data_IF_288690633143
#
_entry.id   IF_288690633143
#
_cell.length_a   1.000
_cell.length_b   1.000
_cell.length_c   1.000
_cell.angle_alpha   90.00
_cell.angle_beta   90.00
_cell.angle_gamma   90.00
#
_symmetry.space_group_name_H-M   'P 1'
#
loop_
_entity.id
_entity.type
_entity.pdbx_description
1 polymer ?
#
# COMPACT_ATOMS: atom_id res chain seq x y z
N UNK A 1 31.09 12.81 8.69
CA UNK A 1 29.88 12.28 9.12
C UNK A 1 29.44 11.22 8.42
N UNK A 2 29.13 10.02 9.21
CA UNK A 2 28.65 8.85 8.58
C UNK A 2 26.71 9.17 8.24
N UNK A 3 27.00 9.78 7.29
CA UNK A 3 25.43 9.51 6.92
C UNK A 3 24.61 8.30 7.45
N UNK A 4 23.27 8.42 8.14
CA UNK A 4 22.85 7.79 8.96
C UNK A 4 21.89 7.51 7.24
N UNK A 5 21.59 5.77 7.22
CA UNK A 5 20.86 4.95 6.02
C UNK A 5 19.44 5.55 6.42
N UNK A 6 18.75 6.11 5.40
CA UNK A 6 17.53 6.01 5.71
C UNK A 6 16.68 4.87 5.82
N UNK A 7 15.44 4.63 6.95
CA UNK A 7 15.00 3.65 6.76
C UNK A 7 13.44 3.70 6.35
N UNK A 8 12.79 2.54 5.95
CA UNK A 8 11.42 2.52 5.26
C UNK A 8 10.74 1.26 5.50
N UNK A 9 8.96 1.41 5.48
CA UNK A 9 8.71 0.27 5.66
C UNK A 9 7.68 -0.16 4.50
N UNK A 10 8.05 -1.80 4.46
CA UNK A 10 6.72 -2.02 3.69
C UNK A 10 5.71 -2.97 4.63
N UNK A 11 4.37 -2.76 4.39
CA UNK A 11 3.23 -3.16 5.27
C UNK A 11 2.37 -3.91 4.33
N UNK A 12 2.34 -5.04 4.80
CA UNK A 12 1.23 -6.24 4.02
C UNK A 12 -0.35 -6.29 4.44
N UNK A 13 -0.32 -5.36 5.97
CA UNK A 13 -1.82 -4.89 6.87
C UNK A 13 -2.36 -6.37 7.09
N UNK A 14 -1.37 -6.91 7.48
CA UNK A 14 -1.03 -8.33 7.87
C UNK A 14 -2.22 -8.53 9.58
N UNK A 15 -3.75 -9.56 9.07
CA UNK A 15 -4.51 -9.55 10.00
C UNK A 15 -4.28 -10.63 10.94
N UNK A 16 -3.40 -10.26 12.29
CA UNK A 16 -3.08 -11.34 13.30
C UNK A 16 -4.52 -12.50 13.64
N UNK A 17 -3.69 -13.40 14.03
CA UNK A 17 -4.75 -14.34 14.71
C UNK A 17 -5.21 -14.04 15.90
N UNK A 18 -6.84 -14.50 15.63
CA UNK A 18 -7.71 -13.84 16.87
C UNK A 18 -7.96 -12.17 16.51
N UNK A 19 -7.45 -11.24 15.37
CA UNK A 19 -7.96 -10.21 14.93
C UNK A 19 -8.97 -10.31 13.68
N UNK A 20 -9.59 -8.93 13.71
CA UNK A 20 -10.44 -8.72 12.70
C UNK A 20 -9.64 -8.12 11.23
N UNK A 21 -9.80 -8.14 10.39
CA UNK A 21 -9.58 -7.17 9.12
C UNK A 21 -9.77 -5.80 9.41
N UNK A 22 -10.57 -5.02 10.25
CA UNK A 22 -10.47 -4.16 10.67
C UNK A 22 -9.44 -3.48 11.55
N UNK A 23 -9.11 -4.34 12.39
CA UNK A 23 -7.85 -4.15 13.24
C UNK A 23 -6.59 -3.95 12.71
N UNK A 24 -6.20 -5.08 11.68
CA UNK A 24 -5.35 -4.39 10.30
C UNK A 24 -5.41 -3.35 10.38
N UNK A 25 -6.69 -2.73 9.54
CA UNK A 25 -6.61 -1.79 8.77
C UNK A 25 -6.42 -0.70 9.60
N UNK A 26 -6.39 -0.86 10.89
CA UNK A 26 -6.20 0.35 11.93
C UNK A 26 -4.87 0.02 12.53
N UNK A 27 -4.33 -0.77 12.38
CA UNK A 27 -3.29 -0.90 13.03
C UNK A 27 -2.07 -0.38 11.85
N UNK A 28 -2.60 -0.32 10.80
CA UNK A 28 -2.05 0.21 9.54
C UNK A 28 -1.64 1.76 9.63
N UNK A 29 -2.40 1.83 9.92
CA UNK A 29 -2.55 3.56 10.75
C UNK A 29 -1.69 4.00 11.24
N UNK A 30 -1.89 3.07 12.32
CA UNK A 30 -0.55 3.46 13.60
C UNK A 30 0.03 2.98 13.70
N UNK A 31 0.59 2.37 12.83
CA UNK A 31 2.41 1.53 12.18
C UNK A 31 2.64 3.28 11.54
N UNK A 32 1.63 3.99 10.11
CA UNK A 32 1.80 4.92 10.11
C UNK A 32 2.57 6.24 10.51
N UNK A 33 1.65 6.17 11.69
CA UNK A 33 1.81 7.27 12.66
C UNK A 33 2.99 7.23 13.25
N UNK A 34 3.35 6.17 13.89
CA UNK A 34 4.50 5.80 14.92
C UNK A 34 5.67 5.87 13.86
N UNK A 35 5.76 5.59 12.27
CA UNK A 35 7.11 5.37 11.64
C UNK A 35 6.83 6.96 11.19
N UNK A 36 6.50 7.45 10.84
CA UNK A 36 6.63 9.38 11.15
C UNK A 36 7.40 9.77 12.11
N UNK A 37 6.66 9.44 13.16
CA UNK A 37 6.94 9.98 14.57
C UNK A 37 8.71 9.51 14.56
N UNK A 38 8.66 8.65 14.51
CA UNK A 38 10.14 7.99 14.58
C UNK A 38 11.04 8.15 13.09
N UNK A 39 10.68 9.16 12.11
CA UNK A 39 11.68 9.74 11.22
C UNK A 39 11.45 8.78 9.82
N UNK A 40 11.26 7.74 9.72
CA UNK A 40 11.14 7.10 8.79
C UNK A 40 10.69 7.77 7.33
N UNK A 41 11.58 7.36 6.15
CA UNK A 41 11.33 8.27 5.44
C UNK A 41 9.73 7.54 4.06
N UNK A 42 9.86 6.25 4.56
CA UNK A 42 8.95 5.69 3.29
C UNK A 42 8.22 4.72 4.29
N UNK A 43 6.72 4.53 4.31
CA UNK A 43 5.51 3.79 4.12
C UNK A 43 5.12 3.30 3.20
N UNK A 44 5.25 1.82 2.89
CA UNK A 44 4.51 1.06 1.50
C UNK A 44 3.62 0.27 1.56
N UNK A 45 2.94 0.04 1.48
CA UNK A 45 1.41 -0.86 1.15
C UNK A 45 1.77 -2.41 -0.03
N UNK A 46 2.00 -3.55 0.36
CA UNK A 46 1.92 -4.44 -0.69
C UNK A 46 0.85 -4.29 -1.41
N UNK A 47 0.41 -4.89 -2.44
CA UNK A 47 -0.38 -5.48 -3.14
C UNK A 47 -0.76 -7.11 -3.05
N UNK A 48 -1.89 -7.58 -2.59
CA UNK A 48 -2.37 -9.25 -2.40
C UNK A 48 -3.63 -9.72 -2.26
N UNK A 49 -4.10 -10.57 -2.98
CA UNK A 49 -5.32 -10.71 -3.28
C UNK A 49 -6.00 -12.26 -3.11
N UNK A 50 -6.59 -12.79 -2.35
CA UNK A 50 -7.13 -13.90 -2.07
C UNK A 50 -6.22 -14.16 -0.90
N UNK A 51 -5.43 -13.95 -0.01
CA UNK A 51 -4.90 -14.46 1.12
C UNK A 51 -5.82 -14.00 2.60
N UNK A 52 -5.95 -14.79 3.09
CA UNK A 52 -7.07 -14.07 4.37
C UNK A 52 -6.06 -13.34 5.38
N UNK A 53 -5.05 -13.60 5.53
CA UNK A 53 -4.09 -13.05 6.37
C UNK A 53 -3.36 -11.91 6.16
N UNK A 54 -3.87 -11.10 4.70
CA UNK A 54 -3.49 -9.81 4.35
C UNK A 54 -4.54 -8.94 3.47
N UNK A 55 -4.17 -7.72 4.47
CA UNK A 55 -5.85 -6.76 4.04
C UNK A 55 -5.46 -5.53 2.84
N UNK A 56 -4.41 -5.75 2.31
CA UNK A 56 -3.80 -4.46 1.67
C UNK A 56 -4.28 -4.72 -0.09
N UNK A 57 -4.74 -5.92 -0.70
CA UNK A 57 -5.48 -5.76 -1.56
C UNK A 57 -6.12 -4.40 -2.42
N UNK A 58 -6.89 -3.35 -1.72
CA UNK A 58 -7.38 -2.40 -2.02
C UNK A 58 -5.85 -0.87 -1.37
N UNK A 59 -5.02 -1.18 -2.59
CA UNK A 59 -4.19 -0.95 -2.22
C UNK A 59 -3.85 0.80 -2.03
N UNK A 60 -5.05 1.16 -3.11
CA UNK A 60 -4.80 2.76 -3.11
C UNK A 60 -6.25 3.62 -1.99
N UNK A 61 -7.06 2.95 -2.10
CA UNK A 61 -7.66 3.07 -0.51
C UNK A 61 -7.16 3.36 0.73
N UNK A 62 -6.35 2.52 0.80
CA UNK A 62 -5.97 1.95 2.07
C UNK A 62 -4.41 3.26 2.42
N UNK A 63 -4.28 3.35 1.27
CA UNK A 63 -3.26 4.49 1.02
C UNK A 63 -3.60 5.56 1.64
N UNK A 64 -4.82 6.45 0.67
CA UNK A 64 -5.72 7.32 0.89
C UNK A 64 -5.89 7.64 2.85
N UNK A 65 -6.61 6.53 3.50
CA UNK A 65 -6.64 6.07 4.76
C UNK A 65 -5.15 5.90 5.62
N UNK A 66 -4.21 6.21 5.53
CA UNK A 66 -3.26 6.54 5.58
C UNK A 66 -2.53 7.73 6.10
N UNK A 67 -2.50 8.15 4.34
CA UNK A 67 -2.06 9.71 4.20
C UNK A 67 -3.01 10.73 4.86
N UNK A 68 -4.53 10.70 5.13
CA UNK A 68 -5.63 11.01 5.92
C UNK A 68 -4.88 11.25 7.88
N UNK A 69 -4.14 10.39 8.47
CA UNK A 69 -3.55 10.76 9.62
C UNK A 69 -1.96 10.60 9.56
N UNK A 70 -1.32 11.23 8.12
CA UNK A 70 -0.14 11.31 8.54
C UNK A 70 0.58 12.62 8.02
N UNK A 71 1.81 13.18 8.41
CA UNK A 71 1.56 14.67 7.57
C UNK A 71 3.01 15.22 7.21
N UNK A 72 4.20 13.75 7.17
CA UNK A 72 5.19 14.27 6.13
C UNK A 72 5.54 12.60 5.65
N UNK A 73 5.94 11.46 6.22
CA UNK A 73 6.25 10.39 5.64
C UNK A 73 5.70 10.15 4.43
N UNK A 74 6.72 9.46 3.41
CA UNK A 74 5.62 9.39 2.07
C UNK A 74 5.20 8.20 2.56
N UNK A 75 3.80 8.12 1.37
CA UNK A 75 3.09 7.09 1.44
C UNK A 75 3.28 6.77 -0.06
N UNK A 76 2.99 5.01 -0.23
CA UNK A 76 2.87 4.62 -1.59
C UNK A 76 2.44 2.72 -1.89
N UNK A 77 3.00 2.29 -3.11
CA UNK A 77 2.77 0.96 -3.20
C UNK A 77 4.05 0.29 -3.46
N UNK A 78 4.54 -0.97 -2.39
CA UNK A 78 5.97 -1.67 -2.53
C UNK A 78 4.88 -2.60 -3.44
N UNK A 79 4.69 -3.44 -4.18
CA UNK A 79 3.82 -2.56 -5.60
C UNK A 79 2.46 -2.76 -5.90
N UNK A 80 1.98 -1.78 -6.68
CA UNK A 80 0.51 -2.05 -7.45
C UNK A 80 0.69 -3.44 -8.45
N UNK A 81 0.08 -4.76 -8.33
CA UNK A 81 0.51 -5.71 -9.29
C UNK A 81 -0.40 -5.42 -10.42
N UNK A 82 0.19 -4.43 -10.83
CA UNK A 82 -0.01 -4.06 -12.31
C UNK A 82 -0.21 -4.44 -13.59
N UNK A 83 -0.53 -6.26 -13.57
CA UNK A 83 -0.66 -7.64 -14.74
C UNK A 83 -1.85 -7.34 -14.18
N UNK A 84 -3.06 -7.29 -13.09
CA UNK A 84 -4.09 -7.24 -12.99
C UNK A 84 -5.25 -5.70 -13.12
N UNK A 85 -4.67 -4.90 -13.28
CA UNK A 85 -5.28 -3.82 -13.42
C UNK A 85 -5.25 -2.57 -14.53
N UNK A 86 -5.82 -2.50 -15.14
CA UNK A 86 -5.70 -1.30 -16.54
C UNK A 86 -4.96 -0.48 -15.98
N UNK A 87 -3.88 -0.04 -16.91
CA UNK A 87 -3.17 0.84 -16.44
C UNK A 87 -3.38 2.54 -15.79
N UNK A 88 -4.85 2.82 -17.05
CA UNK A 88 -5.20 4.19 -16.68
C UNK A 88 -5.66 4.50 -15.60
N UNK A 89 -6.41 3.40 -14.91
CA UNK A 89 -7.21 3.50 -13.57
C UNK A 89 -6.62 3.69 -12.40
N UNK A 90 -4.87 2.94 -12.61
CA UNK A 90 -3.81 3.33 -11.81
C UNK A 90 -3.05 4.89 -11.82
N UNK A 91 -3.51 4.98 -13.03
CA UNK A 91 -2.91 6.17 -13.02
C UNK A 91 -3.87 7.50 -12.62
N UNK A 92 -5.24 7.32 -12.54
CA UNK A 92 -6.51 8.05 -12.25
C UNK A 92 -6.40 7.86 -10.13
N UNK A 93 -5.81 6.68 -10.18
CA UNK A 93 -5.97 6.60 -8.18
C UNK A 93 -5.14 7.15 -7.82
N UNK A 94 -3.36 7.21 -8.42
CA UNK A 94 -2.66 7.70 -7.40
C UNK A 94 -2.14 8.88 -8.24
N UNK A 95 -2.96 9.61 -9.22
CA UNK A 95 -2.75 10.96 -9.37
C UNK A 95 -4.04 11.42 -8.47
N UNK A 96 -5.15 11.17 -8.32
CA UNK A 96 -6.02 11.55 -7.16
C UNK A 96 -4.96 11.60 -5.11
N UNK A 97 -4.78 10.71 -5.12
CA UNK A 97 -3.74 10.43 -4.12
C UNK A 97 -2.59 11.38 -4.22
N UNK A 98 -2.14 11.92 -5.12
CA UNK A 98 -0.48 13.05 -5.39
C UNK A 98 -1.22 14.17 -5.16
N UNK A 99 -2.19 14.99 -5.89
CA UNK A 99 -3.47 15.72 -5.30
C UNK A 99 -3.76 15.54 -3.79
N UNK A 100 -4.34 14.69 -3.29
CA UNK A 100 -4.76 15.01 -1.87
C UNK A 100 -3.55 14.84 -0.88
N UNK A 101 -2.89 14.19 -1.29
CA UNK A 101 -1.42 14.52 -0.38
C UNK A 101 0.36 14.89 -0.94
N UNK A 102 0.32 16.05 -1.44
CA UNK A 102 0.97 16.32 -2.62
C UNK A 102 2.69 15.66 -1.88
N UNK A 103 3.58 15.91 -3.32
CA UNK A 103 5.04 15.74 -2.78
C UNK A 103 5.08 13.96 -1.91
N UNK A 104 3.71 13.43 -1.50
CA UNK A 104 4.64 12.46 -0.65
C UNK A 104 3.78 11.22 -1.37
N UNK A 105 3.58 11.05 -2.36
CA UNK A 105 2.95 9.75 -2.76
C UNK A 105 4.07 8.88 -3.83
N UNK A 106 4.28 7.76 -3.95
CA UNK A 106 4.98 6.90 -4.22
C UNK A 106 4.25 5.89 -5.03
N UNK A 107 4.49 5.70 -6.48
CA UNK A 107 3.39 5.00 -7.41
C UNK A 107 4.63 3.67 -8.02
N UNK A 108 4.88 2.78 -6.74
CA UNK A 108 5.67 1.21 -7.31
C UNK A 108 4.64 0.21 -7.75
N UNK A 109 5.63 -0.36 -8.73
CA UNK A 109 4.70 -0.84 -9.74
C UNK A 109 5.54 -2.81 -9.37
N UNK A 110 4.72 -4.00 -8.99
CA UNK A 110 4.74 -5.16 -9.34
C UNK A 110 4.42 -5.79 -10.53
N UNK A 111 5.36 -6.77 -10.67
CA UNK A 111 5.60 -7.73 -12.03
C UNK A 111 4.78 -8.87 -11.99
N UNK A 112 4.58 -9.46 -10.61
CA UNK A 112 4.22 -11.04 -10.67
C UNK A 112 2.27 -10.42 -10.11
N UNK A 113 1.54 -11.43 -10.38
CA UNK A 113 -0.16 -11.35 -10.10
C UNK A 113 -0.15 -10.76 -8.74
N UNK A 114 0.66 -11.29 -7.70
CA UNK A 114 0.37 -11.40 -6.39
C UNK A 114 -1.18 -12.13 -5.61
N UNK A 115 -1.20 -13.14 -6.27
CA UNK A 115 -2.21 -14.59 -6.20
C UNK A 115 -2.20 -15.35 -7.02
N UNK A 116 -3.06 -16.55 -6.51
CA UNK A 116 -3.14 -17.48 -7.00
C UNK A 116 -3.45 -17.26 -8.59
N UNK A 117 -3.56 -18.26 -9.49
CA UNK A 117 -4.33 -18.17 -10.76
C UNK A 117 -5.54 -17.97 -11.28
N UNK A 118 -6.41 -18.43 -10.04
CA UNK A 118 -7.77 -18.79 -10.19
C UNK A 118 -8.25 -17.08 -10.06
N UNK A 119 -7.75 -16.73 -8.77
CA UNK A 119 -7.86 -15.27 -8.64
C UNK A 119 -7.36 -14.50 -9.66
N UNK A 120 -6.07 -14.64 -9.95
CA UNK A 120 -5.58 -13.95 -11.07
C UNK A 120 -6.57 -13.58 -12.44
N UNK A 121 -7.31 -15.20 -12.77
CA UNK A 121 -7.56 -14.97 -14.37
C UNK A 121 -9.36 -13.72 -13.11
N UNK A 122 -9.80 -14.15 -12.29
CA UNK A 122 -10.90 -13.48 -11.73
C UNK A 122 -10.40 -11.56 -11.95
N UNK A 123 -9.37 -11.40 -11.32
CA UNK A 123 -8.94 -10.03 -12.05
C UNK A 123 -8.52 -9.51 -12.84
N UNK A 124 -7.96 -10.48 -13.83
CA UNK A 124 -7.87 -9.86 -15.70
C UNK A 124 -8.75 -9.34 -16.04
N UNK A 125 -8.64 -8.36 -16.68
CA UNK A 125 -9.25 -7.98 -18.18
C UNK A 125 -9.12 -8.84 -18.92
N UNK A 126 -9.46 -9.71 -19.49
CA UNK A 126 -9.32 -10.08 -20.98
C UNK A 126 -9.56 -9.21 -21.57
N UNK A 127 -8.80 -8.09 -22.39
CA UNK A 127 -9.02 -7.14 -23.56
C UNK A 127 -8.76 -7.79 -24.85
#
# INVERSE_FOLDING_TARGET
MTESLPLSILDLAHVAEGSSVRDALLRSQAIAQTAEQAGFTRYWLAEHHGMRAVASAATAVLLSSVGAVTNRIRIGSGGVMLPNHAPLVIAEQFGTLAELYPDRVDLGLGRAPGTDMATARALRRDI
#
